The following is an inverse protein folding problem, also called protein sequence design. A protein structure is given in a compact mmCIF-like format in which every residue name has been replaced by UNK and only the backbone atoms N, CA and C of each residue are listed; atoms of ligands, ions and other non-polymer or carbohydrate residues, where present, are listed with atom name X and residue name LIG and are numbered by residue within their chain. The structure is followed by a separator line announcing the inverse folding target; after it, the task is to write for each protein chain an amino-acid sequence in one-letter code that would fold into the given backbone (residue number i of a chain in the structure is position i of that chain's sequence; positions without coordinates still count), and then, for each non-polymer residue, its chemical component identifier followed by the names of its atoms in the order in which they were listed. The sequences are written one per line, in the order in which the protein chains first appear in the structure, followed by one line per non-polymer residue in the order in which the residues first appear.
data_IF_710018800510
#
_entry.id   IF_710018800510
#
_cell.length_a   1.000
_cell.length_b   1.000
_cell.length_c   1.000
_cell.angle_alpha   90.00
_cell.angle_beta   90.00
_cell.angle_gamma   90.00
#
_symmetry.space_group_name_H-M   'P 1'
#
loop_
_entity.id
_entity.type
_entity.pdbx_description
1 polymer ?
#
# COMPACT_ATOMS: atom_id res chain seq x y z
N UNK A 1 -9.02 10.21 3.06
CA UNK A 1 -8.30 9.63 3.92
C UNK A 1 -7.16 10.31 4.87
N UNK A 2 -6.90 10.13 5.90
CA UNK A 2 -5.72 11.24 6.52
C UNK A 2 -4.45 10.07 5.82
N UNK A 3 -3.37 10.44 5.88
CA UNK A 3 -2.10 9.89 5.52
C UNK A 3 -1.24 10.55 6.52
N UNK A 4 -0.17 9.74 6.83
CA UNK A 4 1.04 9.86 7.95
C UNK A 4 1.90 10.29 6.56
N UNK A 5 2.43 11.62 7.35
CA UNK A 5 3.69 12.26 6.20
C UNK A 5 4.44 12.47 7.29
N UNK A 6 6.16 12.14 6.32
CA UNK A 6 7.39 12.39 7.07
C UNK A 6 7.64 13.88 7.01
N UNK A 7 8.03 14.02 8.32
CA UNK A 7 7.71 15.55 8.98
C UNK A 7 8.86 16.31 7.87
N UNK A 8 9.82 15.72 7.98
CA UNK A 8 11.13 16.24 7.47
C UNK A 8 10.86 16.22 5.83
N UNK A 9 10.15 15.32 5.43
CA UNK A 9 9.71 15.61 3.81
C UNK A 9 8.91 16.83 3.12
N UNK A 10 7.77 17.02 3.95
CA UNK A 10 6.52 17.52 3.71
C UNK A 10 6.35 18.79 4.45
N UNK A 11 7.09 19.04 5.82
CA UNK A 11 6.27 19.90 6.50
C UNK A 11 8.23 21.36 6.73
N UNK A 12 8.82 21.16 5.63
CA UNK A 12 10.30 21.97 5.61
C UNK A 12 10.08 23.10 5.30
N UNK A 13 9.38 23.56 4.75
CA UNK A 13 8.79 24.96 4.38
C UNK A 13 7.35 25.33 4.09
N UNK A 14 6.79 26.73 4.77
CA UNK A 14 5.55 27.25 4.79
C UNK A 14 4.57 26.74 3.69
N UNK A 15 5.01 26.84 2.32
CA UNK A 15 4.39 26.55 1.32
C UNK A 15 3.87 24.67 1.71
N UNK A 16 5.08 23.96 1.46
CA UNK A 16 4.99 22.49 1.61
C UNK A 16 3.64 22.50 2.90
N UNK A 17 4.32 23.00 4.21
CA UNK A 17 3.36 22.40 5.21
C UNK A 17 1.75 22.70 5.18
N UNK A 18 1.45 24.16 4.33
CA UNK A 18 -0.13 24.54 3.98
C UNK A 18 -0.37 23.76 2.79
N UNK A 19 0.33 22.75 1.92
CA UNK A 19 -0.27 21.96 1.07
C UNK A 19 -0.53 20.65 1.95
N UNK A 20 0.50 19.99 2.52
CA UNK A 20 0.42 18.94 3.76
C UNK A 20 -1.02 19.32 4.66
N UNK A 21 -1.28 19.98 5.61
CA UNK A 21 -2.58 20.25 5.77
C UNK A 21 -3.37 20.55 5.23
N UNK A 22 -3.68 21.09 4.21
CA UNK A 22 -4.96 20.89 3.10
C UNK A 22 -5.63 19.75 2.91
N UNK A 23 -4.18 18.66 2.50
CA UNK A 23 -4.34 17.23 2.32
C UNK A 23 -4.80 16.08 3.08
N UNK A 24 -4.92 16.82 4.52
CA UNK A 24 -5.17 15.85 5.39
C UNK A 24 -3.65 15.02 5.63
N UNK A 25 -2.59 15.60 6.01
CA UNK A 25 -1.48 15.00 6.39
C UNK A 25 -1.34 15.08 7.87
N UNK A 26 -0.74 13.70 8.79
CA UNK A 26 -0.61 14.35 10.26
C UNK A 26 0.74 13.85 10.09
N UNK A 27 1.14 14.79 10.74
CA UNK A 27 3.34 14.96 10.76
C UNK A 27 3.71 13.53 11.70
N UNK A 28 4.48 12.98 11.58
CA UNK A 28 5.25 11.89 11.64
C UNK A 28 6.84 12.00 11.56
N UNK A 29 7.52 12.04 12.75
CA UNK A 29 8.87 12.25 12.71
C UNK A 29 9.48 10.88 12.48
N UNK A 30 10.49 10.36 11.79
CA UNK A 30 11.07 9.21 11.62
C UNK A 30 12.35 9.19 12.09
N UNK A 31 12.32 7.91 12.56
CA UNK A 31 13.32 6.88 13.09
C UNK A 31 12.95 7.49 15.14
N UNK A 32 12.17 8.01 15.42
CA UNK A 32 12.01 7.76 16.76
C UNK A 32 10.60 7.43 17.05
N UNK A 33 10.15 7.37 18.35
CA UNK A 33 8.74 6.86 18.76
C UNK A 33 8.12 7.80 19.08
N UNK A 34 7.09 8.39 17.74
CA UNK A 34 6.64 9.59 17.78
C UNK A 34 4.66 9.26 18.49
N UNK A 35 5.01 9.09 19.60
CA UNK A 35 3.61 9.05 20.55
C UNK A 35 2.42 9.69 20.23
N UNK A 36 2.66 10.94 19.73
CA UNK A 36 1.71 12.28 19.44
C UNK A 36 1.28 11.83 18.60
N UNK A 37 2.26 11.55 17.10
CA UNK A 37 1.19 11.32 16.07
C UNK A 37 0.32 10.24 16.52
N UNK A 38 0.74 8.88 16.97
CA UNK A 38 -0.52 7.92 17.26
C UNK A 38 -1.81 8.30 18.15
N UNK A 39 -1.66 9.22 18.73
CA UNK A 39 -2.94 10.27 19.66
C UNK A 39 -3.29 10.82 18.42
N UNK A 40 -2.83 11.28 17.34
CA UNK A 40 -3.28 12.33 16.57
C UNK A 40 -4.37 11.33 15.43
N UNK A 41 -3.20 10.08 14.93
CA UNK A 41 -4.18 9.42 13.85
C UNK A 41 -5.01 8.39 14.62
N UNK A 42 -5.07 8.35 16.24
CA UNK A 42 -6.36 7.57 16.69
C UNK A 42 -7.54 8.91 16.60
N UNK A 43 -7.42 9.92 16.92
CA UNK A 43 -8.61 10.61 16.91
C UNK A 43 -8.80 10.93 15.08
N UNK A 44 -8.03 10.98 14.63
CA UNK A 44 -8.61 11.24 13.26
C UNK A 44 -9.32 10.17 12.16
N UNK A 45 -9.22 8.68 12.70
CA UNK A 45 -9.65 7.35 12.48
C UNK A 45 -11.36 7.61 13.17
N UNK A 46 -11.37 8.22 14.32
CA UNK A 46 -12.96 8.57 14.70
C UNK A 46 -13.98 8.67 13.25
N UNK A 47 -13.26 9.57 12.49
CA UNK A 47 -14.13 10.39 11.55
C UNK A 47 -14.07 10.04 10.47
N UNK A 48 -13.03 9.63 10.33
CA UNK A 48 -12.53 9.59 8.52
C UNK A 48 -11.22 8.24 8.37
N UNK A 49 -11.59 7.48 6.93
CA UNK A 49 -10.39 6.20 6.78
C UNK A 49 -9.16 6.97 6.68
N UNK A 50 -8.22 5.97 7.05
CA UNK A 50 -6.40 6.70 7.13
C UNK A 50 -5.76 5.18 6.59
N UNK A 51 -4.85 5.86 5.33
CA UNK A 51 -4.28 4.88 4.42
C UNK A 51 -3.19 4.91 5.39
N UNK A 52 -2.17 3.51 5.65
CA UNK A 52 -1.14 3.32 6.75
C UNK A 52 -0.46 2.51 4.91
N UNK A 53 1.02 2.21 5.04
CA UNK A 53 1.71 1.59 4.67
C UNK A 53 3.07 0.59 6.20
N UNK A 54 2.64 -0.40 5.76
CA UNK A 54 3.08 -1.40 7.00
C UNK A 54 4.61 -1.31 6.93
N UNK A 55 5.50 -1.00 5.91
CA UNK A 55 6.67 -1.05 5.83
C UNK A 55 6.87 0.30 6.02
N UNK A 56 6.37 1.46 6.00
CA UNK A 56 6.99 2.75 6.25
C UNK A 56 7.96 3.44 5.08
N UNK A 57 8.23 2.81 3.99
CA UNK A 57 8.98 3.11 3.20
C UNK A 57 8.14 2.66 1.87
N UNK A 58 8.93 3.24 0.88
CA UNK A 58 8.60 2.91 -0.49
C UNK A 58 9.75 1.83 -0.87
N UNK A 59 8.93 0.62 -1.78
CA UNK A 59 9.88 -0.06 -2.28
C UNK A 59 10.74 0.29 -3.55
N UNK A 60 12.32 0.29 -3.64
CA UNK A 60 12.82 0.41 -4.89
C UNK A 60 12.39 -0.40 -6.05
N UNK A 61 12.60 -1.87 -5.72
CA UNK A 61 12.84 -2.98 -6.72
C UNK A 61 11.00 -3.49 -6.44
N UNK A 62 9.92 -3.25 -5.76
CA UNK A 62 8.82 -3.52 -5.65
C UNK A 62 8.95 -4.81 -5.02
N UNK A 63 10.29 -5.44 -4.38
CA UNK A 63 9.85 -5.86 -3.38
C UNK A 63 9.02 -5.64 -2.19
N UNK A 64 7.76 -6.81 -1.52
CA UNK A 64 7.26 -6.25 -0.42
C UNK A 64 8.42 -6.03 1.00
N UNK A 65 8.69 -5.27 1.24
CA UNK A 65 9.36 -5.20 2.63
C UNK A 65 8.80 -5.40 4.10
N UNK A 66 9.65 -5.24 4.78
CA UNK A 66 8.97 -6.29 6.65
C UNK A 66 8.53 -5.01 6.97
N UNK A 67 7.11 -5.29 7.68
CA UNK A 67 6.45 -5.05 8.32
C UNK A 67 6.98 -3.97 9.78
N UNK A 68 6.54 -2.89 10.01
CA UNK A 68 6.78 -2.33 11.61
C UNK A 68 5.81 -1.98 12.23
N UNK A 69 5.32 -2.28 13.35
CA UNK A 69 4.34 -2.40 14.51
C UNK A 69 3.80 -0.86 14.51
N UNK A 70 4.41 -0.01 14.46
CA UNK A 70 3.68 1.09 14.62
C UNK A 70 2.22 1.36 13.85
N UNK A 71 1.98 0.75 13.34
CA UNK A 71 0.54 0.52 12.49
C UNK A 71 -0.21 -0.26 13.52
N UNK A 72 0.05 -1.09 13.71
CA UNK A 72 -0.52 -2.06 14.73
C UNK A 72 -0.88 -1.72 16.03
N UNK A 73 0.01 -0.52 16.57
CA UNK A 73 -0.45 -0.22 17.59
C UNK A 73 -1.44 0.93 17.78
N UNK A 74 -1.93 0.93 16.77
CA UNK A 74 -3.15 2.11 16.22
C UNK A 74 -4.01 1.33 16.55
N UNK A 75 -3.88 -0.16 15.52
CA UNK A 75 -5.12 -0.50 15.13
C UNK A 75 -5.54 -1.57 16.66
N UNK A 76 -4.28 -1.59 17.23
CA UNK A 76 -4.88 -2.29 19.06
C UNK A 76 -5.59 -1.15 19.69
N UNK A 77 -5.12 0.03 19.68
CA UNK A 77 -6.12 1.52 20.82
C UNK A 77 -7.36 1.48 19.82
N UNK A 78 -7.32 1.34 18.57
CA UNK A 78 -8.64 2.12 18.00
C UNK A 78 -10.07 0.80 17.23
N UNK A 79 -9.08 -0.35 17.09
CA UNK A 79 -9.98 -1.72 16.83
C UNK A 79 -10.52 -1.31 15.43
N UNK A 80 -10.10 -0.21 14.27
CA UNK A 80 -10.76 -0.29 12.97
C UNK A 80 -10.76 -1.28 12.19
N UNK A 81 -11.87 -1.32 11.28
CA UNK A 81 -11.74 -2.24 10.30
C UNK A 81 -10.94 -1.72 9.27
N UNK A 82 -9.86 -3.28 9.31
CA UNK A 82 -8.72 -3.06 8.39
C UNK A 82 -8.78 -3.57 6.91
N UNK A 83 -8.63 -2.63 5.52
CA UNK A 83 -9.13 -3.44 4.78
C UNK A 83 -7.40 -3.55 3.89
N UNK A 84 -7.00 -4.64 3.68
CA UNK A 84 -5.10 -4.68 3.40
C UNK A 84 -5.57 -4.54 1.33
N UNK A 85 -4.90 -3.68 1.19
CA UNK A 85 -4.31 -3.08 -0.16
C UNK A 85 -3.19 -3.71 -0.96
N UNK A 86 -2.82 -4.11 -1.87
CA UNK A 86 -1.89 -4.71 -2.75
C UNK A 86 -1.43 -3.95 -3.83
N UNK A 87 -0.77 -2.88 -3.86
CA UNK A 87 -0.47 -2.43 -5.36
C UNK A 87 1.00 -2.73 -5.91
N UNK A 88 0.69 -3.00 -6.91
CA UNK A 88 1.64 -3.26 -7.85
C UNK A 88 2.28 -2.41 -9.03
N UNK A 89 3.31 -2.17 -9.01
CA UNK A 89 3.36 -1.60 -10.26
C UNK A 89 3.87 -0.46 -10.42
N UNK A 90 4.28 0.24 -8.93
CA UNK A 90 4.28 1.58 -8.83
C UNK A 90 5.72 2.21 -9.15
N UNK A 91 6.52 0.95 -8.78
CA UNK A 91 8.52 1.44 -9.16
C UNK A 91 8.42 1.58 -10.48
N UNK A 92 7.14 0.96 -11.30
CA UNK A 92 8.02 0.92 -12.87
C UNK A 92 7.00 2.30 -13.20
N UNK A 93 6.32 2.02 -12.33
CA UNK A 93 5.37 4.11 -13.16
C UNK A 93 6.35 5.27 -12.49
N UNK A 94 6.35 5.21 -11.69
CA UNK A 94 7.03 6.47 -10.62
C UNK A 94 8.25 6.00 -9.83
N UNK A 95 9.52 5.47 -10.68
CA UNK A 95 10.32 5.59 -9.67
C UNK A 95 11.11 6.49 -8.35
N UNK A 96 11.64 6.12 -7.21
CA UNK A 96 12.06 7.07 -6.20
C UNK A 96 13.27 7.78 -7.11
N UNK A 97 13.34 9.06 -6.83
CA UNK A 97 13.78 9.91 -7.45
C UNK A 97 13.02 10.67 -8.65
N UNK A 98 12.19 10.46 -9.24
CA UNK A 98 11.50 11.17 -10.39
C UNK A 98 10.43 11.42 -9.83
N UNK A 99 10.34 12.72 -10.68
CA UNK A 99 9.03 13.81 -10.56
C UNK A 99 7.82 13.28 -11.50
N UNK A 100 8.17 13.46 -13.06
CA UNK A 100 7.20 12.69 -13.64
C UNK A 100 7.21 11.36 -14.27
N UNK A 101 5.68 10.82 -13.78
CA UNK A 101 5.60 9.22 -13.83
C UNK A 101 5.90 8.79 -15.53
N UNK A 102 6.20 7.45 -15.65
CA UNK A 102 6.64 7.15 -16.80
C UNK A 102 5.13 6.61 -17.15
N UNK A 103 4.91 6.96 -19.14
CA UNK A 103 3.80 6.29 -19.70
C UNK A 103 3.75 5.40 -20.29
N UNK A 104 2.36 5.05 -20.25
CA UNK A 104 2.19 2.90 -20.66
C UNK A 104 2.57 2.26 -19.44
N UNK A 105 2.83 2.52 -18.46
CA UNK A 105 2.63 1.63 -17.48
C UNK A 105 1.32 1.10 -16.84
N UNK A 106 0.94 -0.07 -16.37
CA UNK A 106 0.18 -0.58 -16.11
C UNK A 106 0.30 -0.75 -14.48
N UNK A 107 -0.68 -0.46 -13.46
CA UNK A 107 -0.49 -0.86 -12.34
C UNK A 107 -1.86 -1.70 -12.06
N UNK A 108 -1.28 -2.58 -10.49
CA UNK A 108 -2.73 -3.32 -10.36
C UNK A 108 -2.74 -2.80 -8.92
N UNK A 109 -3.90 -2.06 -8.27
CA UNK A 109 -4.34 -2.23 -7.24
C UNK A 109 -5.47 -3.26 -7.06
N UNK A 110 -5.29 -4.24 -5.52
CA UNK A 110 -6.10 -5.17 -5.33
C UNK A 110 -6.33 -4.58 -3.30
N UNK A 111 -8.03 -4.27 -3.28
CA UNK A 111 -8.72 -4.36 -2.14
C UNK A 111 -8.98 -5.57 -1.99
N UNK A 112 -8.39 -5.99 -0.69
CA UNK A 112 -8.91 -7.34 0.10
C UNK A 112 -10.26 -7.20 0.65
N UNK A 113 -10.96 -8.32 1.41
CA UNK A 113 -11.93 -7.89 2.54
C UNK A 113 -10.91 -7.49 3.58
N UNK A 114 -12.42 -7.28 5.00
CA UNK A 114 -11.95 -6.98 5.69
C UNK A 114 -10.98 -7.80 6.83
N UNK A 115 -10.02 -7.86 7.32
CA UNK A 115 -9.00 -8.56 8.28
C UNK A 115 -9.87 -9.35 9.35
N UNK A 116 -10.59 -9.65 9.76
CA UNK A 116 -10.72 -10.20 11.45
C UNK A 116 -9.53 -10.55 11.94
N UNK A 117 -9.31 -9.31 12.90
CA UNK A 117 -8.51 -9.08 13.89
C UNK A 117 -8.85 -9.24 15.55
N UNK A 118 -10.11 -10.22 15.54
CA UNK A 118 -10.25 -10.09 16.93
C UNK A 118 -9.71 -11.12 17.78
N UNK A 119 -8.53 -11.77 17.16
CA UNK A 119 -7.65 -13.07 18.28
C UNK A 119 -6.68 -12.03 19.03
N UNK A 120 -6.55 -10.53 17.91
CA UNK A 120 -5.41 -9.67 18.84
C UNK A 120 -6.16 -9.00 19.60
N UNK A 121 -7.42 -8.74 19.76
CA UNK A 121 -8.03 -8.25 21.01
C UNK A 121 -8.51 -8.61 22.32
N UNK A 122 -7.52 -7.90 23.46
CA UNK A 122 -7.84 -7.90 24.64
C UNK A 122 -6.48 -8.54 25.00
N UNK A 123 -6.05 -8.98 23.92
CA UNK A 123 -4.31 -9.28 24.53
C UNK A 123 -3.75 -7.76 25.06
N UNK A 124 -2.71 -8.05 25.73
CA UNK A 124 -1.60 -7.03 26.17
C UNK A 124 -1.37 -5.77 25.14
N UNK A 125 -1.28 -4.82 24.93
CA UNK A 125 -1.35 -3.86 24.54
C UNK A 125 0.10 -3.40 24.29
N UNK A 126 1.55 -4.50 23.51
CA UNK A 126 2.49 -4.41 23.52
C UNK A 126 2.79 -4.22 22.00
N UNK A 127 4.47 -3.73 22.20
CA UNK A 127 4.72 -4.29 20.59
C UNK A 127 4.75 -5.51 19.80
N UNK A 128 5.00 -6.55 20.47
CA UNK A 128 4.76 -7.80 19.76
C UNK A 128 3.59 -7.98 19.54
N UNK A 129 2.65 -7.85 20.14
CA UNK A 129 1.11 -7.91 19.46
C UNK A 129 1.43 -7.12 18.15
N UNK A 130 1.41 -5.64 18.29
CA UNK A 130 1.15 -4.81 17.35
C UNK A 130 2.31 -5.34 16.49
N UNK A 131 3.34 -5.47 16.10
CA UNK A 131 4.37 -6.23 15.12
C UNK A 131 3.40 -7.61 14.65
N UNK A 132 2.84 -8.37 15.26
CA UNK A 132 1.82 -9.34 14.96
C UNK A 132 0.83 -9.35 14.04
N UNK A 133 -0.18 -8.21 14.57
CA UNK A 133 -1.85 -7.83 13.94
C UNK A 133 -0.66 -7.47 12.26
N UNK A 134 0.71 -7.03 12.73
CA UNK A 134 1.19 -6.24 10.84
C UNK A 134 1.62 -7.52 10.27
N UNK A 135 2.01 -8.14 10.69
CA UNK A 135 2.59 -9.31 9.91
C UNK A 135 1.21 -10.16 9.15
N UNK A 136 0.30 -10.33 9.97
CA UNK A 136 -1.42 -10.86 9.40
C UNK A 136 -1.82 -9.86 8.37
N UNK A 137 -1.56 -8.89 8.52
CA UNK A 137 -2.14 -7.55 7.07
C UNK A 137 -1.21 -7.89 5.86
N UNK A 138 0.23 -7.81 6.71
CA UNK A 138 1.35 -8.26 5.42
C UNK A 138 1.19 -9.63 4.74
N UNK A 139 0.95 -10.62 5.56
CA UNK A 139 0.56 -11.98 5.36
C UNK A 139 -0.20 -11.54 3.54
N UNK A 140 -1.72 -11.32 4.32
CA UNK A 140 -2.57 -11.00 3.20
C UNK A 140 -2.17 -10.15 1.87
N UNK A 141 -1.35 -9.04 1.94
CA UNK A 141 -0.99 -8.58 1.01
C UNK A 141 0.46 -9.33 0.30
N UNK A 142 0.77 -10.09 0.67
CA UNK A 142 1.76 -10.94 0.33
C UNK A 142 0.56 -12.06 -0.83
N UNK A 143 -0.06 -12.80 -0.33
CA UNK A 143 -0.83 -13.53 -0.85
C UNK A 143 -1.77 -12.78 -2.08
N UNK A 144 -2.23 -11.61 -2.11
CA UNK A 144 -2.81 -10.83 -3.30
C UNK A 144 -1.57 -10.56 -4.20
N UNK A 145 -0.29 -10.07 -3.78
CA UNK A 145 0.48 -9.97 -4.68
C UNK A 145 0.62 -11.19 -5.56
N UNK A 146 0.91 -12.33 -4.62
CA UNK A 146 0.74 -13.75 -5.81
C UNK A 146 -0.27 -14.20 -6.53
N UNK A 147 -1.40 -13.50 -6.56
CA UNK A 147 -2.98 -13.82 -7.25
C UNK A 147 -2.89 -12.67 -8.29
N UNK A 148 -2.37 -11.35 -8.25
CA UNK A 148 -2.10 -10.26 -9.14
C UNK A 148 -1.14 -11.03 -10.23
N UNK A 149 0.45 -11.63 -9.77
CA UNK A 149 1.03 -12.37 -10.45
C UNK A 149 0.66 -13.36 -11.53
N UNK A 150 -0.24 -14.35 -10.96
CA UNK A 150 -0.79 -15.04 -12.14
C UNK A 150 -1.74 -14.77 -12.60
N UNK A 151 -2.86 -13.51 -11.88
CA UNK A 151 -3.40 -13.20 -13.39
C UNK A 151 -2.37 -12.73 -14.55
N UNK A 152 -1.22 -11.81 -14.32
CA UNK A 152 -0.36 -11.41 -15.32
C UNK A 152 -0.01 -12.08 -16.21
N UNK A 153 0.63 -13.39 -15.65
CA UNK A 153 1.21 -14.37 -16.08
C UNK A 153 0.07 -15.36 -16.89
N UNK A 154 -1.23 -15.16 -16.70
CA UNK A 154 -1.95 -15.52 -17.74
C UNK A 154 -2.91 -14.58 -18.87
N UNK A 155 -2.80 -13.32 -18.56
CA UNK A 155 -2.81 -12.18 -19.40
C UNK A 155 -1.63 -12.09 -20.53
N UNK A 156 -0.44 -12.18 -20.45
CA UNK A 156 0.71 -12.29 -21.29
C UNK A 156 0.62 -13.92 -22.03
N UNK A 157 0.23 -14.73 -21.55
CA UNK A 157 0.23 -16.26 -21.95
C UNK A 157 -1.30 -16.04 -23.56
N UNK A 158 -2.42 -15.44 -22.79
CA UNK A 158 -3.50 -15.14 -24.13
C UNK A 158 -2.72 -14.06 -25.03
N UNK A 159 -2.07 -13.30 -24.53
CA UNK A 159 -1.94 -12.11 -25.65
C UNK A 159 -0.58 -12.77 -26.52
N UNK A 160 0.18 -13.80 -26.32
CA UNK A 160 1.04 -14.45 -26.83
C UNK A 160 0.44 -15.64 -27.96
N UNK A 161 -0.26 -16.02 -27.74
CA UNK A 161 -1.45 -16.91 -28.02
C UNK A 161 -2.29 -16.55 -29.13
N UNK A 162 -2.63 -15.10 -28.67
CA UNK A 162 -3.52 -14.49 -29.89
C UNK A 162 -2.71 -13.96 -30.99
N UNK A 163 -1.47 -13.45 -30.96
CA UNK A 163 -0.41 -12.85 -31.92
C UNK A 163 0.23 -13.92 -32.30
N UNK A 164 0.14 -15.23 -31.94
CA UNK A 164 0.74 -16.61 -32.76
C UNK A 164 -0.09 -16.72 -33.60
N UNK A 165 -1.13 -17.13 -33.19
CA UNK A 165 -2.08 -18.10 -33.95
C UNK A 165 -3.21 -17.04 -34.66
N UNK A 166 -3.33 -15.59 -34.60
CA UNK A 166 -4.37 -14.81 -34.85
C UNK A 166 -3.92 -13.86 -36.31
N UNK A 167 -2.21 -14.57 -36.88
CA UNK A 167 -1.93 -14.09 -37.92
C UNK A 167 -1.79 -14.91 -39.41
N UNK A 168 -2.82 -16.13 -39.15
CA UNK A 168 -2.93 -17.37 -39.76
C UNK A 168 -4.46 -16.95 -40.51
N UNK A 169 -4.62 -15.98 -41.09
CA UNK A 169 -6.41 -15.78 -41.73
C UNK A 169 -6.31 -14.54 -42.42
N UNK A 170 -5.43 -14.75 -43.34
CA UNK A 170 -4.97 -13.67 -44.31
C UNK A 170 -4.55 -14.12 -45.42
N UNK A 171 -4.61 -15.13 -46.20
CA UNK A 171 -4.50 -15.34 -48.07
C UNK A 171 -5.34 -16.69 -48.17
N UNK A 172 -5.96 -16.75 -49.66
CA UNK A 172 -6.71 -17.61 -49.75
C UNK A 172 -8.06 -16.88 -49.06
N UNK A 173 -8.89 -16.46 -49.98
CA UNK A 173 -9.34 -17.12 -51.42
C UNK A 173 -9.60 -15.70 -52.28
N UNK A 174 -9.22 -15.18 -52.89
CA UNK A 174 -9.40 -14.41 -54.29
C UNK A 174 -9.73 -15.66 -55.28
N UNK A 175 -10.43 -15.71 -55.88
CA UNK A 175 -10.82 -16.67 -57.20
C UNK A 175 -11.04 -15.01 -58.08
#
# INVERSE_FOLDING_TARGET
PWNPAAEENFYRNSFLSWFADNWKCIPVKRGRKDVGAIFRMAEALRTSPMTLFPEGTRSRDGSIGRPRGGAGLLVLETKPAVIPVCIDGMQRLLPIGKIFPRIFKTIYVYYGKPLDLSEFYGKEKSKEVAQAIMERVMENIRRMRSEIEVMKNKKRAFSLRALLFGKKVGRQEAL
#
